data_IF_440679258850
#
_entry.id   IF_440679258850
#
_cell.length_a   1.000
_cell.length_b   1.000
_cell.length_c   1.000
_cell.angle_alpha   90.00
_cell.angle_beta   90.00
_cell.angle_gamma   90.00
#
_symmetry.space_group_name_H-M   'P 1'
#
loop_
_entity.id
_entity.type
_entity.pdbx_description
1 polymer ?
#
# COMPACT_ATOMS: atom_id res chain seq x y z
N UNK A 1 20.75 6.07 -19.11
CA UNK A 1 21.08 5.38 -17.71
C UNK A 1 19.78 5.47 -17.38
N UNK A 2 18.98 4.65 -17.10
CA UNK A 2 17.75 4.64 -16.44
C UNK A 2 17.71 4.15 -14.59
N UNK A 3 17.14 5.15 -13.58
CA UNK A 3 17.03 4.32 -12.65
C UNK A 3 15.87 3.60 -12.01
N UNK A 4 16.30 2.42 -11.69
CA UNK A 4 15.51 1.29 -11.20
C UNK A 4 15.48 1.65 -9.38
N UNK A 5 14.03 1.43 -8.91
CA UNK A 5 13.54 1.80 -7.58
C UNK A 5 12.79 0.11 -7.30
N UNK A 6 13.33 -0.99 -6.99
CA UNK A 6 13.25 -2.26 -6.49
C UNK A 6 12.33 -2.04 -5.30
N UNK A 7 11.09 -2.74 -5.53
CA UNK A 7 10.56 -2.99 -3.92
C UNK A 7 10.35 -4.21 -4.00
N UNK A 8 11.41 -5.16 -3.15
CA UNK A 8 10.79 -6.49 -2.79
C UNK A 8 9.71 -6.83 -1.53
N UNK A 9 9.55 -5.75 -1.05
CA UNK A 9 8.52 -5.68 0.01
C UNK A 9 7.88 -4.31 1.20
N UNK A 10 7.67 -3.94 1.68
CA UNK A 10 6.98 -2.70 2.74
C UNK A 10 7.88 -1.77 3.05
N UNK A 11 9.07 -2.64 3.46
CA UNK A 11 10.17 -1.76 4.04
C UNK A 11 11.76 -1.69 3.22
N UNK A 12 11.82 -1.97 2.36
CA UNK A 12 13.25 -2.15 1.35
C UNK A 12 12.44 -1.62 0.37
N UNK A 13 13.65 -0.67 -0.12
CA UNK A 13 13.59 0.17 -1.56
C UNK A 13 14.76 -0.20 -2.05
N UNK A 14 15.46 -0.53 -3.06
CA UNK A 14 16.39 -0.69 -3.46
C UNK A 14 16.77 0.03 -4.52
N UNK A 15 17.59 1.17 -4.76
CA UNK A 15 18.11 1.81 -6.25
C UNK A 15 19.24 1.39 -6.69
N UNK A 16 19.01 1.22 -7.93
CA UNK A 16 19.87 1.00 -8.75
C UNK A 16 20.25 1.72 -10.00
N UNK A 17 21.24 1.93 -10.76
CA UNK A 17 21.18 2.72 -12.29
C UNK A 17 21.52 1.57 -13.25
N UNK A 18 20.55 1.26 -14.42
CA UNK A 18 21.09 0.36 -15.26
C UNK A 18 20.60 1.13 -16.84
N UNK A 19 22.09 0.51 -17.16
CA UNK A 19 22.71 0.60 -18.11
C UNK A 19 21.30 -0.05 -19.46
N UNK A 20 20.32 0.73 -19.34
CA UNK A 20 19.15 0.07 -20.37
C UNK A 20 17.96 1.34 -20.72
N UNK A 21 17.30 1.38 -21.28
CA UNK A 21 16.16 2.42 -21.49
C UNK A 21 15.03 1.83 -20.90
N UNK A 22 14.66 2.60 -19.94
CA UNK A 22 13.46 2.47 -18.81
C UNK A 22 12.36 1.92 -19.72
N UNK A 23 11.68 2.09 -20.88
CA UNK A 23 11.14 1.74 -21.92
C UNK A 23 11.72 0.03 -21.92
N UNK A 24 12.96 -0.49 -22.21
CA UNK A 24 13.27 -2.07 -22.54
C UNK A 24 12.80 -2.42 -21.21
N UNK A 25 13.28 -2.14 -19.93
CA UNK A 25 13.85 -2.62 -18.77
C UNK A 25 12.33 -2.90 -18.20
N UNK A 26 11.45 -1.77 -18.49
CA UNK A 26 9.91 -2.36 -17.87
C UNK A 26 9.17 -3.10 -18.84
N UNK A 27 9.65 -2.97 -19.79
CA UNK A 27 8.81 -4.22 -20.73
C UNK A 27 9.79 -6.02 -20.74
N UNK A 28 10.99 -6.10 -20.56
CA UNK A 28 11.40 -6.88 -19.97
C UNK A 28 11.33 -7.89 -18.72
N UNK A 29 10.65 -6.71 -17.69
CA UNK A 29 10.38 -7.10 -16.45
C UNK A 29 8.92 -7.68 -16.66
N UNK A 30 7.97 -7.11 -17.32
CA UNK A 30 6.70 -7.19 -17.53
C UNK A 30 6.61 -8.61 -18.29
N UNK A 31 7.35 -8.82 -19.23
CA UNK A 31 7.61 -10.35 -20.00
C UNK A 31 7.97 -11.03 -19.16
N UNK A 32 8.22 -11.10 -17.66
CA UNK A 32 9.11 -12.03 -16.91
C UNK A 32 10.46 -12.54 -16.69
N UNK A 33 11.12 -11.35 -17.87
CA UNK A 33 12.59 -11.73 -17.80
C UNK A 33 13.06 -10.63 -16.69
N UNK A 34 14.16 -11.20 -16.32
CA UNK A 34 15.08 -10.48 -14.75
C UNK A 34 16.71 -10.34 -14.97
N UNK A 35 16.44 -9.04 -16.37
CA UNK A 35 17.69 -8.75 -16.65
C UNK A 35 18.86 -7.85 -15.95
N UNK A 36 18.01 -7.81 -14.29
CA UNK A 36 19.09 -7.65 -13.42
C UNK A 36 19.17 -8.41 -12.13
N UNK A 37 20.27 -8.39 -11.70
CA UNK A 37 20.97 -9.55 -10.67
C UNK A 37 19.96 -9.32 -9.62
N UNK A 38 19.40 -8.39 -8.61
CA UNK A 38 18.67 -8.09 -7.80
C UNK A 38 17.18 -8.70 -8.03
N UNK A 39 16.74 -8.79 -9.06
CA UNK A 39 15.65 -8.99 -9.51
C UNK A 39 15.42 -10.67 -9.82
N UNK A 40 16.38 -11.42 -10.35
CA UNK A 40 17.04 -12.87 -10.03
C UNK A 40 16.23 -13.82 -9.05
N UNK A 41 16.59 -13.08 -8.22
CA UNK A 41 16.14 -13.31 -6.51
C UNK A 41 14.80 -13.49 -6.32
N UNK A 42 14.18 -12.89 -7.13
CA UNK A 42 12.56 -12.80 -7.08
C UNK A 42 12.04 -13.82 -7.35
N UNK A 43 11.43 -14.36 -5.91
CA UNK A 43 10.35 -15.71 -6.36
C UNK A 43 9.03 -15.44 -6.84
N UNK A 44 8.85 -14.38 -7.18
CA UNK A 44 7.05 -14.23 -7.45
C UNK A 44 7.39 -13.36 -9.16
N UNK A 45 6.36 -13.56 -9.48
CA UNK A 45 6.03 -12.11 -10.99
C UNK A 45 6.21 -11.39 -10.63
N UNK A 46 7.59 -10.29 -10.75
CA UNK A 46 7.34 -8.98 -11.24
C UNK A 46 6.71 -8.19 -11.43
N UNK A 47 6.57 -6.80 -11.62
CA UNK A 47 5.63 -6.04 -12.32
C UNK A 47 6.88 -4.95 -12.77
N UNK A 48 6.69 -3.93 -13.30
CA UNK A 48 7.63 -2.64 -13.32
C UNK A 48 6.47 -1.36 -14.44
N UNK A 49 6.56 -0.52 -13.71
CA UNK A 49 6.13 0.55 -14.09
C UNK A 49 7.12 1.84 -14.21
N UNK A 50 7.22 1.91 -15.81
CA UNK A 50 8.06 3.13 -15.92
C UNK A 50 7.11 4.56 -15.30
N UNK A 51 7.91 5.87 -15.12
CA UNK A 51 7.50 7.29 -14.70
C UNK A 51 9.00 7.59 -15.36
N UNK A 52 8.41 8.32 -16.59
CA UNK A 52 9.44 9.06 -17.33
C UNK A 52 10.95 8.35 -17.42
N UNK A 53 12.13 8.36 -17.06
CA UNK A 53 13.42 7.73 -17.22
C UNK A 53 13.68 7.11 -15.89
N UNK A 54 12.25 6.93 -14.96
CA UNK A 54 11.94 5.88 -13.36
C UNK A 54 11.76 4.71 -13.88
N UNK A 55 12.44 3.34 -13.45
CA UNK A 55 11.67 2.54 -13.12
C UNK A 55 10.81 1.54 -12.08
N UNK A 56 9.75 1.66 -11.72
CA UNK A 56 9.97 0.87 -10.51
C UNK A 56 9.22 -0.49 -10.59
N UNK A 57 9.83 -1.35 -10.13
CA UNK A 57 9.43 -2.57 -10.13
C UNK A 57 9.48 -3.11 -8.11
N UNK A 58 8.33 -4.13 -8.44
CA UNK A 58 7.26 -4.95 -7.27
C UNK A 58 6.88 -6.13 -7.74
N UNK A 59 6.95 -7.00 -6.53
CA UNK A 59 6.30 -8.27 -6.90
C UNK A 59 4.60 -8.30 -6.95
N UNK A 60 4.33 -9.38 -8.07
CA UNK A 60 2.59 -8.97 -8.33
C UNK A 60 2.33 -10.10 -7.55
N UNK A 61 2.12 -9.83 -6.16
CA UNK A 61 1.51 -11.08 -5.65
C UNK A 61 0.41 -11.37 -6.08
N UNK A 62 0.00 -12.50 -6.12
CA UNK A 62 -1.15 -12.58 -6.77
C UNK A 62 -2.31 -13.04 -6.02
N UNK A 63 -2.97 -11.68 -5.73
CA UNK A 63 -4.08 -11.28 -5.21
C UNK A 63 -4.56 -12.12 -3.97
N UNK A 64 -3.49 -12.03 -3.16
CA UNK A 64 -3.67 -11.92 -1.94
C UNK A 64 -3.09 -10.33 -1.65
N UNK A 65 -4.18 -9.36 -1.83
CA UNK A 65 -3.88 -8.49 -1.40
C UNK A 65 -3.00 -8.66 -0.21
N UNK A 66 -1.69 -7.95 0.50
CA UNK A 66 -1.67 -7.95 1.82
C UNK A 66 -2.92 -7.11 2.65
N UNK A 67 -3.61 -8.35 3.17
CA UNK A 67 -5.11 -7.92 3.64
C UNK A 67 -3.88 -7.97 5.04
N UNK A 68 -3.70 -6.28 4.98
CA UNK A 68 -2.90 -5.67 6.12
C UNK A 68 -4.15 -5.66 7.62
N UNK A 69 -3.93 -6.74 7.91
CA UNK A 69 -5.15 -7.49 8.38
C UNK A 69 -6.22 -6.70 8.57
N UNK A 70 -6.90 -6.25 7.67
CA UNK A 70 -8.16 -5.48 7.92
C UNK A 70 -8.39 -6.28 8.80
N UNK A 71 -8.98 -5.66 9.85
CA UNK A 71 -9.58 -7.32 11.13
C UNK A 71 -11.25 -6.95 10.44
N UNK A 72 -12.44 -7.50 10.41
CA UNK A 72 -13.86 -7.75 10.06
C UNK A 72 -14.45 -6.24 9.63
N UNK A 73 -13.91 -5.47 10.13
CA UNK A 73 -14.47 -4.00 10.48
C UNK A 73 -14.02 -3.39 9.45
N UNK A 74 -12.86 -3.42 8.37
CA UNK A 74 -12.63 -2.43 7.64
C UNK A 74 -11.68 -1.53 8.04
N UNK A 75 -11.05 -1.57 9.31
CA UNK A 75 -10.51 -0.13 9.46
C UNK A 75 -8.70 -0.45 9.75
N UNK A 76 -7.81 0.17 9.08
CA UNK A 76 -6.54 0.07 9.77
C UNK A 76 -6.40 0.21 11.45
N UNK A 77 -5.01 -0.20 11.26
CA UNK A 77 -4.52 -0.13 13.26
C UNK A 77 -4.92 1.29 13.31
N UNK A 78 -4.06 2.12 12.64
CA UNK A 78 -4.03 3.57 13.04
C UNK A 78 -5.24 4.09 13.21
N UNK A 79 -6.58 3.89 12.54
CA UNK A 79 -7.79 4.43 12.32
C UNK A 79 -8.70 3.39 13.56
N UNK A 80 -8.30 2.14 13.71
CA UNK A 80 -8.87 1.76 14.96
C UNK A 80 -8.28 2.58 16.61
N UNK A 81 -7.10 2.51 16.52
CA UNK A 81 -6.57 3.57 17.43
C UNK A 81 -7.43 4.68 17.64
N UNK A 82 -7.65 5.76 16.36
CA UNK A 82 -8.67 6.74 16.74
C UNK A 82 -9.88 6.82 17.13
N UNK A 83 -10.37 5.68 16.54
CA UNK A 83 -11.82 5.29 16.36
C UNK A 83 -12.17 4.86 18.18
N UNK A 84 -11.14 4.05 18.82
CA UNK A 84 -11.08 3.61 20.29
C UNK A 84 -11.17 5.00 20.89
N UNK A 85 -10.32 5.79 21.09
CA UNK A 85 -10.26 7.47 21.84
C UNK A 85 -11.54 7.72 21.71
N UNK A 86 -11.93 8.02 20.22
CA UNK A 86 -12.96 9.18 19.82
C UNK A 86 -14.69 8.13 20.82
N UNK A 87 -14.86 6.91 20.29
CA UNK A 87 -15.39 6.37 21.37
C UNK A 87 -15.64 6.64 23.04
N UNK A 88 -14.31 6.90 23.56
CA UNK A 88 -14.09 7.00 24.96
C UNK A 88 -14.38 8.35 25.36
N UNK A 89 -14.76 9.56 24.31
CA UNK A 89 -15.46 10.72 24.17
C UNK A 89 -14.16 11.84 24.20
N UNK A 90 -12.70 11.15 23.46
CA UNK A 90 -11.41 12.31 23.64
C UNK A 90 -11.98 13.29 22.42
N UNK A 91 -11.54 14.44 22.21
CA UNK A 91 -11.42 15.50 21.36
C UNK A 91 -10.10 15.25 20.13
N UNK A 92 -10.36 15.66 19.68
CA UNK A 92 -9.02 15.47 17.92
C UNK A 92 -7.76 16.04 18.85
N UNK A 93 -7.88 16.83 19.54
CA UNK A 93 -6.73 17.45 20.53
C UNK A 93 -6.01 16.75 21.20
N UNK A 94 -6.88 15.95 22.08
CA UNK A 94 -6.39 15.35 23.32
C UNK A 94 -5.85 13.86 22.35
N UNK A 95 -6.40 13.64 21.11
CA UNK A 95 -6.51 12.22 20.68
C UNK A 95 -5.00 12.45 19.89
N UNK A 96 -4.73 13.67 19.04
CA UNK A 96 -3.79 13.71 18.45
C UNK A 96 -1.92 13.95 19.90
N UNK A 97 -2.69 14.55 20.73
CA UNK A 97 -1.50 14.44 21.76
C UNK A 97 -1.20 13.46 21.99
N UNK A 98 -1.88 12.44 22.63
CA UNK A 98 -1.55 11.00 23.21
C UNK A 98 -1.30 10.18 22.09
N UNK A 99 -1.82 10.07 20.63
CA UNK A 99 -0.85 9.51 19.43
C UNK A 99 0.11 10.45 19.25
N UNK A 100 0.81 11.11 19.50
CA UNK A 100 1.73 12.21 19.23
C UNK A 100 2.06 12.20 17.61
N UNK A 101 0.66 13.13 17.16
CA UNK A 101 0.23 13.44 15.57
C UNK A 101 -0.29 14.58 15.29
N UNK A 102 -0.40 15.41 14.60
CA UNK A 102 -1.40 16.27 14.37
C UNK A 102 -2.75 16.27 14.26
N UNK A 103 -3.97 17.51 14.85
CA UNK A 103 -5.21 17.15 14.36
C UNK A 103 -4.94 17.08 13.38
N UNK A 104 -4.76 17.33 12.29
CA UNK A 104 -4.60 17.42 10.77
C UNK A 104 -4.95 15.73 10.92
N UNK A 105 -4.11 15.30 11.30
CA UNK A 105 -3.52 13.85 10.62
C UNK A 105 -5.02 13.16 11.60
N UNK A 106 -5.32 13.42 12.85
CA UNK A 106 -6.58 12.74 13.30
C UNK A 106 -8.03 12.86 12.52
N UNK A 107 -7.92 14.21 11.78
CA UNK A 107 -8.96 14.06 11.04
C UNK A 107 -9.19 13.68 10.21
N UNK A 108 -8.09 14.05 9.04
CA UNK A 108 -7.99 12.36 8.20
C UNK A 108 -8.02 11.26 8.31
N UNK A 109 -7.92 10.55 9.39
CA UNK A 109 -8.23 9.21 9.94
C UNK A 109 -9.55 9.19 10.24
N UNK A 110 -10.40 9.89 10.96
CA UNK A 110 -11.28 10.04 10.81
C UNK A 110 -12.46 10.08 10.10
N UNK A 111 -11.99 11.26 8.45
CA UNK A 111 -12.57 10.87 7.34
C UNK A 111 -12.48 9.16 6.54
N UNK A 112 -11.35 8.95 6.98
CA UNK A 112 -11.21 7.76 6.39
C UNK A 112 -11.81 6.57 7.19
N UNK A 113 -12.30 6.69 8.46
CA UNK A 113 -13.30 5.97 9.04
C UNK A 113 -14.78 5.99 8.55
N UNK A 114 -15.08 7.08 8.27
CA UNK A 114 -16.05 7.32 8.17
C UNK A 114 -16.45 6.78 6.59
N UNK A 115 -15.67 6.49 5.68
CA UNK A 115 -15.61 5.80 4.05
C UNK A 115 -16.05 4.69 4.16
N UNK A 116 -15.05 3.84 5.20
CA UNK A 116 -14.84 2.59 5.65
C UNK A 116 -16.53 2.05 5.90
N UNK A 117 -16.91 2.77 7.04
CA UNK A 117 -18.22 2.96 7.61
C UNK A 117 -19.11 2.65 6.72
N UNK A 118 -18.87 3.60 5.87
CA UNK A 118 -20.11 3.31 4.77
C UNK A 118 -20.02 2.76 3.83
N UNK A 119 -19.18 1.91 3.38
CA UNK A 119 -19.00 0.86 2.61
C UNK A 119 -19.25 -0.55 3.32
N UNK A 120 -19.16 -0.09 4.51
CA UNK A 120 -19.80 -1.90 5.12
C UNK A 120 -21.08 -1.49 5.58
N UNK A 121 -21.66 -0.60 5.35
CA UNK A 121 -23.08 -0.63 5.86
C UNK A 121 -24.21 -0.71 4.97
N UNK A 122 -23.58 -1.19 3.79
CA UNK A 122 -24.45 -2.05 2.80
C UNK A 122 -23.98 -3.41 2.40
N UNK A 123 -24.27 -4.24 3.32
CA UNK A 123 -24.32 -5.65 2.32
C UNK A 123 -26.06 -5.94 2.49
N UNK A 124 -26.51 -5.66 1.60
CA UNK A 124 -27.97 -6.30 1.02
C UNK A 124 -27.32 -7.30 0.21
N UNK A 125 -26.99 -8.32 0.58
CA UNK A 125 -28.19 -9.57 -0.10
C UNK A 125 -28.42 -10.33 -1.12
N UNK A 126 -28.34 -11.29 -1.92
CA UNK A 126 -28.70 -11.68 -2.70
C UNK A 126 -27.67 -12.79 -3.24
N UNK A 127 -27.88 -13.99 -2.84
CA UNK A 127 -27.98 -15.51 -3.39
C UNK A 127 -28.47 -16.46 -2.59
N UNK A 128 -29.25 -17.06 -2.03
CA UNK A 128 -30.02 -17.98 -1.71
C UNK A 128 -30.68 -18.58 -2.71
N UNK A 129 -30.08 -20.01 -3.19
CA UNK A 129 -30.68 -20.67 -3.64
C UNK A 129 -30.30 -21.18 -5.19
#
# INVERSE_FOLDING_TARGET
MTRLLYLPDDVTILQLEVEMSARQLAAAINAGLAPVEALQKATEMLYASQIGNTVIVFPRHKRGHPQRAVPSNGLTRRQREVLELASHGYNNEEIARMMGISRRTVSYHLKGIKAQIKTTAFPAAGSDS
#
